data_IF_691598852304
#
_entry.id   IF_691598852304
#
_cell.length_a   1.000
_cell.length_b   1.000
_cell.length_c   1.000
_cell.angle_alpha   90.00
_cell.angle_beta   90.00
_cell.angle_gamma   90.00
#
_symmetry.space_group_name_H-M   'P 1'
#
loop_
_entity.id
_entity.type
_entity.pdbx_description
1 polymer ?
#
# COMPACT_ATOMS: atom_id res chain seq x y z
N UNK A 1 -35.40 -2.07 16.64
CA UNK A 1 -33.76 -3.08 16.21
C UNK A 1 -32.61 -2.94 17.25
N UNK A 2 -32.24 -3.94 18.03
CA UNK A 2 -31.82 -4.48 19.30
C UNK A 2 -30.81 -4.30 18.34
N UNK A 3 -29.70 -3.46 19.93
CA UNK A 3 -28.20 -3.07 19.09
C UNK A 3 -27.42 -4.06 19.53
N UNK A 4 -27.39 -4.99 18.49
CA UNK A 4 -26.06 -5.87 18.81
C UNK A 4 -24.60 -5.29 19.60
N UNK A 5 -24.40 -5.97 20.44
CA UNK A 5 -23.14 -5.49 20.73
C UNK A 5 -21.79 -5.92 19.84
N UNK A 6 -21.39 -4.62 19.53
CA UNK A 6 -20.37 -5.00 18.16
C UNK A 6 -19.39 -5.93 18.76
N UNK A 7 -18.71 -6.86 17.85
CA UNK A 7 -17.68 -7.51 18.15
C UNK A 7 -15.91 -6.95 18.48
N UNK A 8 -15.23 -6.99 19.20
CA UNK A 8 -14.50 -6.39 18.87
C UNK A 8 -13.07 -7.35 17.91
N UNK A 9 -12.63 -6.58 16.78
CA UNK A 9 -12.27 -6.84 15.77
C UNK A 9 -10.37 -7.91 16.16
N UNK A 10 -10.43 -8.72 16.66
CA UNK A 10 -9.14 -9.45 17.07
C UNK A 10 -8.55 -10.00 16.05
N UNK A 11 -7.49 -9.84 15.95
CA UNK A 11 -7.01 -9.96 14.25
C UNK A 11 -7.60 -9.87 12.80
N UNK A 12 -8.21 -8.36 12.86
CA UNK A 12 -8.74 -8.43 11.39
C UNK A 12 -8.03 -6.72 11.46
N UNK A 13 -7.04 -6.78 10.28
CA UNK A 13 -6.53 -5.71 9.69
C UNK A 13 -6.67 -4.94 8.38
N UNK A 14 -8.30 -5.60 8.59
CA UNK A 14 -8.80 -4.69 6.95
C UNK A 14 -9.80 -4.47 7.44
N UNK A 15 -9.76 -2.33 6.78
CA UNK A 15 -11.30 -1.48 7.67
C UNK A 15 -11.96 -2.15 6.72
N UNK A 16 -12.35 -2.91 5.34
CA UNK A 16 -13.27 -3.06 4.81
C UNK A 16 -14.50 -3.68 5.72
N UNK A 17 -13.71 -5.27 5.93
CA UNK A 17 -14.15 -6.00 6.93
C UNK A 17 -14.79 -5.66 8.06
N UNK A 18 -14.05 -4.75 8.82
CA UNK A 18 -14.02 -4.60 10.19
C UNK A 18 -15.68 -3.42 9.78
N UNK A 19 -15.72 -2.63 9.03
CA UNK A 19 -17.04 -2.18 8.94
C UNK A 19 -17.97 -2.72 7.96
N UNK A 20 -18.33 -3.12 6.95
CA UNK A 20 -19.10 -4.18 6.77
C UNK A 20 -19.47 -5.52 7.79
N UNK A 21 -18.82 -5.93 8.41
CA UNK A 21 -19.15 -6.84 9.77
C UNK A 21 -19.64 -6.33 11.17
N UNK A 22 -19.89 -5.09 10.90
CA UNK A 22 -20.37 -4.02 11.77
C UNK A 22 -19.25 -4.55 13.30
N UNK A 23 -18.23 -4.41 12.87
CA UNK A 23 -17.35 -4.92 14.12
C UNK A 23 -17.06 -3.28 14.82
N UNK A 24 -16.41 -3.22 16.31
CA UNK A 24 -16.32 -2.24 17.16
C UNK A 24 -14.80 -1.55 16.77
N UNK A 25 -15.19 -0.46 16.08
CA UNK A 25 -14.08 0.32 14.95
C UNK A 25 -14.23 1.78 16.08
N UNK A 26 -12.31 2.39 16.01
CA UNK A 26 -12.52 3.76 16.83
C UNK A 26 -12.13 4.31 15.04
N UNK A 27 -12.91 5.06 15.06
CA UNK A 27 -12.81 6.38 14.31
C UNK A 27 -11.85 7.07 13.95
N UNK A 28 -10.67 7.25 13.52
CA UNK A 28 -9.49 8.17 13.46
C UNK A 28 -9.69 8.62 11.68
N UNK A 29 -10.52 8.69 10.75
CA UNK A 29 -10.61 9.12 9.84
C UNK A 29 -10.74 10.48 9.52
N UNK A 30 -10.94 11.02 11.33
CA UNK A 30 -10.64 12.81 11.37
C UNK A 30 -9.29 13.75 10.94
N UNK A 31 -8.40 12.33 11.16
CA UNK A 31 -6.96 12.71 10.72
C UNK A 31 -6.38 12.65 8.83
N UNK A 32 -7.37 11.88 8.53
CA UNK A 32 -7.16 12.33 6.87
C UNK A 32 -6.86 13.55 6.60
N UNK A 33 -7.43 14.50 6.41
CA UNK A 33 -7.67 16.09 5.84
C UNK A 33 -5.85 16.67 6.85
N UNK A 34 -5.58 16.19 8.16
CA UNK A 34 -4.28 16.89 8.67
C UNK A 34 -3.18 15.95 7.95
N UNK A 35 -3.46 14.79 7.70
CA UNK A 35 -2.24 13.80 6.77
C UNK A 35 -2.01 14.48 5.52
N UNK A 36 -3.29 14.73 4.56
CA UNK A 36 -3.23 15.49 3.29
C UNK A 36 -2.18 16.72 3.47
N UNK A 37 -2.22 17.40 4.44
CA UNK A 37 -1.69 19.02 4.85
C UNK A 37 -0.13 18.45 4.91
N UNK A 38 0.71 17.35 5.02
CA UNK A 38 1.80 16.86 5.52
C UNK A 38 2.72 16.36 4.21
N UNK A 39 4.03 16.11 3.85
CA UNK A 39 4.51 16.11 3.01
C UNK A 39 4.08 14.73 2.35
N UNK A 40 4.42 14.65 0.90
CA UNK A 40 4.06 13.36 0.26
C UNK A 40 4.44 12.18 0.24
N UNK A 41 5.89 11.84 0.99
CA UNK A 41 6.18 11.07 1.70
C UNK A 41 6.08 10.71 3.15
N UNK A 42 5.72 9.86 3.74
CA UNK A 42 5.42 9.42 5.37
C UNK A 42 6.03 8.46 5.87
N UNK A 43 6.60 8.47 6.73
CA UNK A 43 6.93 7.11 7.13
C UNK A 43 6.29 7.23 9.00
N UNK A 44 5.68 6.14 9.46
CA UNK A 44 5.26 5.59 10.56
C UNK A 44 6.13 4.89 11.62
N UNK A 45 6.72 5.61 12.65
CA UNK A 45 7.29 5.14 13.58
C UNK A 45 7.19 4.64 14.78
N UNK A 46 6.40 3.55 14.73
CA UNK A 46 5.72 3.12 16.26
C UNK A 46 5.78 1.87 16.44
N UNK A 47 5.31 1.35 17.74
CA UNK A 47 5.44 -0.16 18.26
C UNK A 47 4.49 -0.90 18.13
N UNK A 48 4.45 -1.99 18.09
CA UNK A 48 3.69 -3.33 17.65
C UNK A 48 2.41 -3.03 17.86
N UNK A 49 0.91 -3.61 16.89
CA UNK A 49 -0.22 -3.68 17.22
C UNK A 49 -1.01 -1.86 17.40
N UNK A 50 -0.68 -1.04 17.31
CA UNK A 50 -1.10 -0.09 17.02
C UNK A 50 -2.23 0.65 16.33
N UNK A 51 -2.49 -0.37 15.08
CA UNK A 51 -3.70 -0.26 14.29
C UNK A 51 -2.84 0.49 12.68
N UNK A 52 -1.98 0.04 12.21
CA UNK A 52 -1.09 0.74 11.53
C UNK A 52 -1.49 -0.13 10.09
N UNK A 53 -1.59 -1.42 10.04
CA UNK A 53 -2.00 -2.10 9.34
C UNK A 53 -3.62 -1.57 8.94
N UNK A 54 -4.64 -1.70 10.01
CA UNK A 54 -5.62 -1.03 9.58
C UNK A 54 -5.83 0.10 9.38
N UNK A 55 -5.25 1.34 9.26
CA UNK A 55 -5.44 2.55 9.11
C UNK A 55 -5.17 2.80 7.75
N UNK A 56 -3.91 1.49 7.59
CA UNK A 56 -3.42 1.37 5.75
C UNK A 56 -4.43 1.16 5.19
N UNK A 57 -5.08 0.00 5.47
CA UNK A 57 -6.34 -0.12 4.99
C UNK A 57 -7.34 0.56 4.57
N UNK A 58 -7.55 1.20 5.74
CA UNK A 58 -8.44 2.53 5.54
C UNK A 58 -8.40 3.56 4.75
N UNK A 59 -6.90 3.92 4.53
CA UNK A 59 -6.53 4.51 3.52
C UNK A 59 -6.50 4.09 2.68
N UNK A 60 -6.40 3.06 1.95
CA UNK A 60 -6.63 2.18 0.41
C UNK A 60 -7.84 2.21 0.16
N UNK A 61 -9.04 2.15 1.06
CA UNK A 61 -10.08 2.45 0.64
C UNK A 61 -10.72 3.58 0.57
N UNK A 62 -9.75 4.70 1.30
CA UNK A 62 -10.49 6.22 1.12
C UNK A 62 -9.92 6.80 -0.29
N UNK A 63 -8.87 6.39 -0.72
CA UNK A 63 -8.21 6.98 -1.93
C UNK A 63 -8.44 6.43 -3.28
N UNK A 64 -8.73 4.86 -2.64
CA UNK A 64 -9.29 3.95 -4.20
C UNK A 64 -9.69 4.82 -5.16
N UNK A 65 -10.01 4.60 -6.49
CA UNK A 65 -10.76 5.02 -7.38
C UNK A 65 -11.71 4.57 -7.59
N UNK A 66 -11.40 3.07 -7.62
CA UNK A 66 -12.31 2.05 -7.33
C UNK A 66 -13.24 1.72 -6.47
N UNK A 67 -12.87 2.57 -5.38
CA UNK A 67 -14.13 2.16 -3.98
C UNK A 67 -14.47 3.31 -3.80
N UNK A 68 -14.91 4.44 -5.13
CA UNK A 68 -15.53 5.72 -5.25
C UNK A 68 -16.92 5.58 -4.90
N UNK A 69 -17.60 4.02 -5.31
CA UNK A 69 -18.98 4.06 -5.22
C UNK A 69 -19.53 3.30 -3.61
N UNK A 70 -18.39 2.94 -2.88
CA UNK A 70 -18.92 2.42 -1.64
C UNK A 70 -18.19 3.74 -0.66
N UNK A 71 -17.88 4.78 -0.84
CA UNK A 71 -17.88 5.61 0.01
C UNK A 71 -18.69 5.59 1.05
N UNK A 72 -20.25 5.58 0.64
CA UNK A 72 -21.21 5.77 1.92
C UNK A 72 -21.75 4.71 2.58
N UNK A 73 -21.21 3.61 2.05
CA UNK A 73 -21.29 2.50 2.81
C UNK A 73 -19.95 2.10 4.05
N UNK A 74 -19.24 2.88 3.56
CA UNK A 74 -17.49 2.40 4.30
C UNK A 74 -17.24 3.45 5.14
N UNK A 75 -17.86 5.20 4.67
CA UNK A 75 -17.53 5.82 5.46
C UNK A 75 -18.48 6.95 6.12
N UNK A 76 -19.72 6.63 6.08
CA UNK A 76 -21.31 7.05 5.58
C UNK A 76 -21.41 8.03 7.52
N UNK A 77 -20.88 6.39 8.06
CA UNK A 77 -21.12 6.68 9.76
C UNK A 77 -19.98 7.53 10.50
N UNK A 78 -18.84 7.57 9.81
CA UNK A 78 -17.36 7.84 10.28
C UNK A 78 -17.80 9.39 10.10
N UNK A 79 -16.66 10.32 10.35
CA UNK A 79 -16.53 11.44 10.26
C UNK A 79 -16.06 11.88 9.23
N UNK A 80 -15.26 11.36 8.28
CA UNK A 80 -14.89 11.33 6.97
C UNK A 80 -15.89 11.79 5.90
N UNK A 81 -17.18 10.77 6.40
CA UNK A 81 -18.38 10.36 5.70
C UNK A 81 -18.57 11.84 5.91
N UNK A 82 -18.81 12.36 6.53
CA UNK A 82 -18.98 13.88 6.37
C UNK A 82 -18.60 15.07 6.62
N UNK A 83 -17.14 14.69 6.08
CA UNK A 83 -16.08 15.92 6.16
C UNK A 83 -15.54 15.22 4.97
N UNK A 84 -15.64 15.03 3.86
CA UNK A 84 -14.82 14.44 2.84
C UNK A 84 -13.74 15.56 2.14
N UNK A 85 -13.04 15.23 1.52
CA UNK A 85 -11.87 15.76 1.20
C UNK A 85 -11.85 15.31 -0.85
N UNK A 86 -11.20 16.26 -0.92
CA UNK A 86 -10.89 16.49 -2.63
C UNK A 86 -10.46 14.86 -2.81
N UNK A 87 -9.41 14.64 -1.95
CA UNK A 87 -8.98 13.62 -2.75
C UNK A 87 -9.53 12.25 -2.53
N UNK A 88 -10.90 11.71 -1.78
CA UNK A 88 -11.49 10.70 -2.01
C UNK A 88 -11.62 10.30 -3.36
N UNK A 89 -11.66 8.48 -3.20
CA UNK A 89 -11.34 8.10 -4.57
C UNK A 89 -10.76 8.75 -5.68
N UNK A 90 -9.53 9.08 -5.85
CA UNK A 90 -8.82 9.84 -7.12
C UNK A 90 -7.32 9.12 -7.31
N UNK A 91 -7.20 8.18 -6.62
CA UNK A 91 -6.11 7.66 -6.85
C UNK A 91 -5.72 6.22 -7.38
N UNK A 92 -4.84 5.60 -7.80
CA UNK A 92 -4.87 4.41 -8.34
C UNK A 92 -3.71 3.72 -7.25
N UNK A 93 -3.98 2.94 -6.09
CA UNK A 93 -3.17 2.87 -4.88
C UNK A 93 -2.60 1.32 -5.09
N UNK A 94 -1.17 1.29 -4.91
CA UNK A 94 -0.06 0.15 -5.02
C UNK A 94 -0.56 -0.35 -3.39
N UNK A 95 -0.52 -1.09 -2.83
CA UNK A 95 -0.49 -2.00 -1.38
C UNK A 95 0.12 -2.87 -1.40
N UNK A 96 1.67 -2.69 -1.03
CA UNK A 96 2.66 -3.70 -0.88
C UNK A 96 2.33 -3.98 0.98
N UNK A 97 3.19 -5.50 0.83
CA UNK A 97 3.16 -5.78 2.43
C UNK A 97 4.91 -6.73 2.35
N UNK A 98 5.74 -5.75 3.41
CA UNK A 98 7.15 -6.79 2.96
C UNK A 98 7.51 -8.02 4.20
N UNK A 99 6.17 -8.13 4.45
CA UNK A 99 6.09 -9.24 5.38
C UNK A 99 6.26 -10.82 4.71
N UNK A 100 5.46 -10.25 3.57
CA UNK A 100 5.36 -11.71 2.32
C UNK A 100 6.61 -11.85 1.67
N UNK A 101 7.50 -10.50 1.53
CA UNK A 101 9.08 -11.10 1.06
C UNK A 101 9.64 -12.38 2.43
N UNK A 102 9.96 -13.31 2.17
CA UNK A 102 10.66 -13.54 3.05
C UNK A 102 11.66 -14.66 2.29
N UNK A 103 12.62 -15.24 2.96
CA UNK A 103 13.84 -15.80 2.27
C UNK A 103 15.07 -15.41 3.18
N UNK A 104 16.10 -16.32 2.56
CA UNK A 104 17.45 -15.75 2.51
C UNK A 104 18.25 -14.45 2.19
N UNK A 105 19.25 -13.59 2.09
CA UNK A 105 20.04 -12.45 1.66
C UNK A 105 20.04 -12.66 0.37
N UNK A 106 20.65 -14.22 0.42
CA UNK A 106 21.56 -14.43 -1.19
C UNK A 106 20.30 -14.52 -2.35
N UNK A 107 19.14 -15.08 -2.02
CA UNK A 107 18.14 -14.70 -3.24
C UNK A 107 17.02 -13.88 -2.81
N UNK A 108 17.30 -13.05 -2.19
CA UNK A 108 16.33 -11.48 -1.41
C UNK A 108 15.76 -11.05 -2.66
N UNK A 109 16.84 -10.50 -3.49
CA UNK A 109 16.41 -9.52 -4.92
C UNK A 109 15.25 -10.46 -5.62
N UNK A 110 15.85 -11.57 -6.13
CA UNK A 110 14.73 -12.28 -7.10
C UNK A 110 13.83 -12.45 -6.36
N UNK A 111 13.51 -12.68 -5.48
CA UNK A 111 12.46 -12.85 -4.03
C UNK A 111 11.64 -11.50 -4.48
N UNK A 112 12.48 -10.15 -4.33
CA UNK A 112 11.88 -8.90 -4.27
C UNK A 112 11.28 -8.44 -5.50
N UNK A 113 12.02 -8.95 -6.68
CA UNK A 113 11.61 -8.32 -8.24
C UNK A 113 10.05 -9.85 -8.66
N UNK A 114 10.06 -10.91 -8.19
CA UNK A 114 9.37 -11.81 -7.73
C UNK A 114 8.06 -11.31 -7.51
N UNK A 115 7.89 -10.91 -5.84
CA UNK A 115 6.71 -10.30 -4.99
C UNK A 115 6.35 -9.21 -5.70
N UNK A 116 7.16 -8.07 -6.18
CA UNK A 116 6.80 -6.53 -7.14
C UNK A 116 5.94 -6.87 -8.10
N UNK A 117 6.44 -8.00 -9.30
CA UNK A 117 5.84 -8.33 -10.29
C UNK A 117 4.72 -8.62 -10.62
N UNK A 118 4.53 -9.71 -9.13
CA UNK A 118 2.98 -10.34 -9.06
C UNK A 118 2.71 -8.96 -8.29
N UNK A 119 2.40 -8.07 -7.81
CA UNK A 119 2.06 -6.72 -7.08
C UNK A 119 1.40 -5.63 -8.01
N UNK A 120 2.16 -5.91 -9.07
CA UNK A 120 2.50 -4.54 -10.40
C UNK A 120 1.29 -5.68 -11.45
N UNK A 121 1.40 -6.81 -11.42
CA UNK A 121 -0.02 -7.79 -12.39
C UNK A 121 -1.02 -7.35 -11.55
N UNK A 122 -0.73 -7.56 -10.27
CA UNK A 122 -2.46 -7.42 -9.84
C UNK A 122 -2.95 -5.37 -9.67
N UNK A 123 -1.93 -4.84 -9.73
CA UNK A 123 -2.60 -3.30 -9.78
C UNK A 123 -2.41 -2.93 -11.53
N UNK A 124 -2.38 -3.61 -12.28
CA UNK A 124 -2.70 -3.73 -13.64
C UNK A 124 -3.77 -4.04 -14.20
N UNK A 125 -4.36 -5.08 -13.71
CA UNK A 125 -5.42 -5.78 -13.34
C UNK A 125 -6.57 -4.88 -12.97
N UNK A 126 -6.51 -4.46 -11.84
CA UNK A 126 -7.28 -3.97 -11.05
C UNK A 126 -7.53 -2.87 -11.55
N UNK A 127 -6.67 -2.23 -12.40
CA UNK A 127 -7.21 -0.56 -13.34
C UNK A 127 -7.17 -0.87 -14.88
N UNK A 128 -7.41 -2.22 -14.75
CA UNK A 128 -7.39 -2.28 -16.58
C UNK A 128 -8.25 -1.69 -17.63
N UNK A 129 -8.97 -1.33 -17.26
CA UNK A 129 -10.29 -0.07 -17.50
C UNK A 129 -9.13 1.16 -18.18
N UNK A 130 -8.35 1.29 -17.22
CA UNK A 130 -7.62 2.56 -17.04
C UNK A 130 -6.45 2.94 -18.18
N UNK A 131 -5.75 1.32 -18.05
CA UNK A 131 -4.61 0.90 -19.08
C UNK A 131 -5.05 0.58 -20.22
N UNK A 132 -5.71 -0.06 -20.95
CA UNK A 132 -6.08 -0.79 -21.83
C UNK A 132 -5.85 -2.25 -21.72
N UNK A 133 -6.48 -2.94 -22.78
CA UNK A 133 -5.79 -4.85 -22.62
C UNK A 133 -4.79 -4.84 -23.69
N UNK A 134 -3.88 -3.99 -24.14
CA UNK A 134 -2.85 -3.92 -24.81
C UNK A 134 -1.72 -4.02 -23.87
N UNK A 135 -2.07 -2.27 -23.09
CA UNK A 135 -1.03 -2.22 -21.98
C UNK A 135 -0.69 -3.02 -21.44
N UNK A 136 -1.62 -3.88 -20.28
CA UNK A 136 -2.20 -4.54 -19.61
C UNK A 136 -1.27 -6.06 -19.91
N UNK A 137 -1.67 -6.28 -21.15
CA UNK A 137 -0.93 -7.35 -21.84
C UNK A 137 0.88 -7.35 -21.76
N UNK A 138 1.48 -5.83 -22.62
CA UNK A 138 2.47 -5.71 -22.51
C UNK A 138 3.52 -5.39 -21.31
N UNK A 139 2.64 -4.56 -20.11
CA UNK A 139 3.31 -4.75 -18.75
C UNK A 139 3.32 -6.41 -18.22
N UNK A 140 2.77 -7.16 -17.93
CA UNK A 140 2.25 -8.38 -17.73
C UNK A 140 3.35 -9.39 -18.45
N UNK A 141 4.03 -8.86 -19.45
CA UNK A 141 5.25 -9.78 -20.33
C UNK A 141 5.93 -9.60 -19.89
N UNK A 142 6.36 -8.57 -18.77
CA UNK A 142 8.02 -8.38 -18.29
C UNK A 142 8.47 -9.00 -17.25
N UNK A 143 9.46 -8.83 -16.64
CA UNK A 143 10.03 -10.23 -16.22
C UNK A 143 10.84 -9.23 -14.97
N UNK A 144 10.72 -8.48 -15.19
CA UNK A 144 11.36 -6.77 -14.32
C UNK A 144 10.80 -6.23 -13.58
N UNK A 145 10.02 -6.00 -12.26
CA UNK A 145 9.69 -5.29 -11.69
C UNK A 145 9.70 -3.51 -12.24
N UNK A 146 10.89 -3.31 -12.51
CA UNK A 146 11.33 -2.12 -12.93
C UNK A 146 10.81 -1.30 -13.99
N UNK A 147 10.84 -2.79 -15.28
CA UNK A 147 10.47 -2.66 -16.42
C UNK A 147 8.44 -2.09 -16.45
N UNK A 148 8.02 -3.15 -15.63
CA UNK A 148 6.69 -2.97 -15.33
C UNK A 148 6.42 -1.59 -14.58
N UNK A 149 6.90 -0.79 -13.96
CA UNK A 149 7.17 0.31 -13.11
C UNK A 149 7.10 1.52 -13.92
N UNK A 150 8.04 1.14 -14.87
CA UNK A 150 8.32 2.39 -16.09
C UNK A 150 7.36 2.47 -16.47
N UNK A 151 6.73 1.62 -17.25
CA UNK A 151 5.56 1.24 -18.27
C UNK A 151 4.51 1.73 -17.70
N UNK A 152 3.97 1.58 -16.32
CA UNK A 152 3.09 2.01 -15.39
C UNK A 152 2.84 3.78 -15.08
N UNK A 153 4.16 4.15 -14.78
CA UNK A 153 4.33 5.54 -14.79
C UNK A 153 4.33 6.78 -16.44
N UNK A 154 4.81 5.72 -17.17
CA UNK A 154 4.83 6.35 -18.72
C UNK A 154 3.20 6.70 -18.57
N UNK A 155 2.20 5.44 -18.96
CA UNK A 155 0.89 5.86 -18.94
C UNK A 155 0.46 6.42 -17.93
N UNK A 156 0.52 6.67 -16.74
CA UNK A 156 0.19 7.19 -15.54
C UNK A 156 0.31 9.17 -15.93
N UNK A 157 1.47 9.38 -16.24
CA UNK A 157 1.87 10.82 -16.68
C UNK A 157 1.42 10.85 -17.90
N UNK A 158 1.37 9.89 -18.86
CA UNK A 158 0.29 10.48 -20.43
C UNK A 158 -1.01 10.97 -20.25
N UNK A 159 -1.53 10.04 -19.26
CA UNK A 159 -2.93 10.09 -18.76
C UNK A 159 -3.37 11.00 -17.61
N UNK A 160 -2.08 11.45 -16.90
CA UNK A 160 -2.81 12.79 -15.65
C UNK A 160 -3.55 11.21 -14.24
N UNK A 161 -3.21 10.03 -14.15
CA UNK A 161 -3.33 9.29 -13.30
C UNK A 161 -2.41 9.87 -12.10
N UNK A 162 -2.95 10.09 -10.83
CA UNK A 162 -2.83 10.32 -9.49
C UNK A 162 -2.66 8.86 -8.87
N UNK A 163 -1.11 8.45 -8.82
CA UNK A 163 -0.54 7.20 -8.10
C UNK A 163 -0.54 7.03 -6.69
N UNK A 164 -0.89 6.18 -5.78
CA UNK A 164 -0.30 6.22 -4.61
C UNK A 164 0.31 4.71 -4.25
N UNK A 165 1.01 5.15 -3.11
CA UNK A 165 2.13 3.79 -2.88
C UNK A 165 1.67 3.64 -1.64
N UNK A 166 2.00 2.80 -0.63
CA UNK A 166 1.41 2.16 0.73
C UNK A 166 2.36 0.89 1.13
N UNK A 167 2.78 0.95 1.78
CA UNK A 167 4.23 0.22 2.53
C UNK A 167 3.96 -0.21 3.54
N UNK A 168 3.26 -1.15 3.77
CA UNK A 168 2.96 -2.24 5.56
C UNK A 168 4.24 -3.03 5.24
N UNK A 169 4.81 -3.32 6.92
CA UNK A 169 5.61 -3.60 7.46
C UNK A 169 7.05 -3.62 6.67
N UNK A 170 7.35 -2.09 6.31
CA UNK A 170 8.32 -1.70 5.95
C UNK A 170 9.62 -1.89 6.41
N UNK A 171 9.82 -2.20 7.82
CA UNK A 171 11.15 -2.85 8.93
C UNK A 171 11.08 -4.08 8.67
N UNK A 172 10.46 -4.36 8.09
CA UNK A 172 10.71 -6.82 8.48
C UNK A 172 12.11 -6.70 7.68
N UNK A 173 12.36 -6.04 6.05
CA UNK A 173 13.81 -6.53 5.85
C UNK A 173 14.48 -5.72 6.41
N UNK A 174 14.86 -4.59 7.62
CA UNK A 174 15.72 -4.51 8.55
C UNK A 174 15.65 -5.34 9.55
N UNK A 175 14.15 -5.74 9.98
CA UNK A 175 14.53 -6.71 10.96
C UNK A 175 14.82 -8.08 10.27
N UNK A 176 14.55 -8.46 9.33
CA UNK A 176 15.63 -10.08 8.90
C UNK A 176 17.22 -10.21 9.21
N UNK A 177 17.50 -8.68 8.18
CA UNK A 177 19.31 -8.71 7.91
C UNK A 177 19.70 -8.63 9.37
N UNK A 178 18.73 -7.88 10.26
CA UNK A 178 19.88 -7.21 11.73
C UNK A 178 19.75 -8.58 12.34
N UNK A 179 18.97 -9.70 12.31
CA UNK A 179 18.71 -10.66 13.05
C UNK A 179 19.60 -11.57 12.38
N UNK A 180 19.87 -11.80 10.85
CA UNK A 180 20.54 -13.16 10.52
C UNK A 180 21.96 -12.70 10.47
N UNK A 181 22.18 -11.51 10.36
CA UNK A 181 23.82 -10.87 9.56
C UNK A 181 24.73 -9.72 10.31
N UNK A 182 23.73 -9.13 11.37
CA UNK A 182 24.18 -8.01 12.02
C UNK A 182 24.26 -6.53 11.32
N UNK A 183 24.60 -5.75 12.12
CA UNK A 183 25.00 -4.34 11.90
C UNK A 183 25.86 -4.12 10.94
N UNK A 184 27.07 -4.76 10.71
CA UNK A 184 27.53 -4.69 9.39
C UNK A 184 27.00 -5.00 7.61
N UNK A 185 26.57 -6.32 7.95
CA UNK A 185 25.62 -6.20 6.39
C UNK A 185 24.74 -5.88 6.44
N UNK A 186 23.85 -5.42 7.04
CA UNK A 186 22.73 -3.98 7.06
C UNK A 186 23.55 -3.12 6.57
N UNK A 187 24.77 -2.39 7.37
CA UNK A 187 24.80 -1.18 6.43
C UNK A 187 25.48 -1.42 5.20
N UNK A 188 25.77 -2.53 5.18
CA UNK A 188 26.52 -2.55 3.41
C UNK A 188 25.41 -2.73 2.30
N UNK A 189 24.36 -3.48 2.81
CA UNK A 189 22.68 -2.84 1.74
C UNK A 189 21.97 -2.26 1.90
N UNK A 190 22.22 -1.43 3.28
CA UNK A 190 20.91 -0.26 2.83
C UNK A 190 22.07 0.89 1.92
N UNK A 191 23.47 0.98 2.54
CA UNK A 191 24.10 2.06 1.82
C UNK A 191 24.95 2.01 0.70
N UNK A 192 25.30 3.08 -0.32
CA UNK A 192 26.06 3.38 -1.49
C UNK A 192 25.28 2.34 -2.55
N UNK A 193 25.62 0.99 -2.74
CA UNK A 193 25.26 0.10 -4.02
C UNK A 193 24.65 -0.82 -3.07
N UNK A 194 23.50 -0.66 -2.24
CA UNK A 194 22.55 -2.36 -2.13
C UNK A 194 21.58 -1.98 -2.45
N UNK A 195 20.62 -3.24 -3.61
CA UNK A 195 19.73 -3.79 -4.07
C UNK A 195 18.25 -2.87 -3.55
N UNK A 196 18.04 -2.82 -2.16
CA UNK A 196 17.06 -2.37 -1.42
C UNK A 196 17.03 -0.61 -1.76
N UNK A 197 18.30 0.22 -1.60
CA UNK A 197 18.00 1.70 -2.01
C UNK A 197 17.43 1.85 -3.46
N UNK A 198 18.12 0.56 -4.56
CA UNK A 198 17.83 1.44 -5.69
C UNK A 198 16.32 0.91 -5.96
N UNK A 199 16.03 -0.40 -5.76
CA UNK A 199 14.52 -0.19 -5.34
C UNK A 199 13.45 0.45 -5.27
N UNK A 200 13.83 1.82 -4.61
CA UNK A 200 13.29 3.11 -3.58
C UNK A 200 13.68 4.09 -3.92
N UNK A 201 14.63 4.10 -4.99
CA UNK A 201 14.88 5.23 -5.98
C UNK A 201 14.09 5.12 -7.64
N UNK A 202 13.32 4.06 -7.56
CA UNK A 202 12.77 3.21 -8.38
C UNK A 202 11.05 4.02 -8.26
N UNK A 203 10.56 3.90 -6.55
CA UNK A 203 9.11 4.32 -6.56
C UNK A 203 9.52 6.09 -6.31
N UNK A 204 10.53 6.77 -6.42
CA UNK A 204 10.70 8.40 -6.49
C UNK A 204 10.63 8.51 -7.78
N UNK A 205 10.38 7.96 -8.90
CA UNK A 205 10.58 8.14 -10.08
C UNK A 205 9.39 8.66 -10.79
#
# INVERSE_FOLDING_TARGET
>A
MEQQVKRVPYGVSDFVSVIEQNQYYVDKTMFLPDLEKQPDNLFFIRPRRFGKSIFLSMLYSYYDCNQKNKFETLFGDLWIGKHPTSLQGTYQVLFLDFSQITGKIDILEERFNAYLCIKLDSFVEQYAAYYGSEKVVEIKSKTEYADKLQIIFEVAKAKQFQLYLIIDEYDNFTNVILNEHGEKVYHAITHADGFYRDVFKKFKG
#
